data_IF_731306494384
#
_entry.id   IF_731306494384
#
_cell.length_a   1.000
_cell.length_b   1.000
_cell.length_c   1.000
_cell.angle_alpha   90.00
_cell.angle_beta   90.00
_cell.angle_gamma   90.00
#
_symmetry.space_group_name_H-M   'P 1'
#
loop_
_entity.id
_entity.type
_entity.pdbx_description
1 polymer ?
#
# COMPACT_ATOMS: atom_id res chain seq x y z
N UNK A 1 -30.37 5.41 -4.50
CA UNK A 1 -28.92 5.22 -3.81
C UNK A 1 -27.77 5.35 -4.59
N UNK A 2 -26.81 5.83 -3.94
CA UNK A 2 -25.72 6.83 -4.02
C UNK A 2 -24.43 5.46 -4.19
N UNK A 3 -24.10 5.53 -5.72
CA UNK A 3 -23.03 4.15 -5.69
C UNK A 3 -21.56 4.85 -6.24
N UNK A 4 -20.63 4.63 -5.97
CA UNK A 4 -19.52 4.92 -6.20
C UNK A 4 -19.17 4.18 -7.62
N UNK A 5 -18.47 5.06 -8.87
CA UNK A 5 -18.24 4.04 -9.80
C UNK A 5 -16.79 4.36 -10.53
N UNK A 6 -16.12 3.34 -9.71
CA UNK A 6 -14.28 3.80 -10.62
C UNK A 6 -14.40 3.15 -11.93
N UNK A 7 -13.87 3.88 -12.71
CA UNK A 7 -13.68 3.66 -14.46
C UNK A 7 -11.83 2.83 -14.91
N UNK A 8 -12.21 1.95 -15.55
CA UNK A 8 -10.71 1.73 -16.57
C UNK A 8 -10.98 2.38 -17.72
N UNK A 9 -10.30 2.61 -18.38
CA UNK A 9 -10.08 3.32 -19.90
C UNK A 9 -8.87 3.45 -20.30
N UNK A 10 -8.90 3.10 -21.82
CA UNK A 10 -7.39 2.58 -22.66
C UNK A 10 -7.98 3.48 -23.79
N UNK A 11 -6.38 3.83 -24.53
CA UNK A 11 -6.28 4.67 -25.45
C UNK A 11 -5.43 4.26 -26.32
N UNK A 12 -5.57 2.80 -27.12
CA UNK A 12 -4.95 2.00 -27.54
C UNK A 12 -5.81 0.74 -28.22
N UNK A 13 -5.32 0.12 -28.97
CA UNK A 13 -5.73 -0.71 -29.56
C UNK A 13 -5.35 -2.41 -28.39
N UNK A 14 -6.15 -3.03 -28.50
CA UNK A 14 -6.04 -4.60 -27.71
C UNK A 14 -5.62 -5.65 -28.71
N UNK A 15 -4.38 -5.95 -29.26
CA UNK A 15 -3.84 -7.08 -30.01
C UNK A 15 -3.35 -8.25 -29.34
N UNK A 16 -3.88 -9.68 -29.20
CA UNK A 16 -3.35 -10.62 -28.89
C UNK A 16 -2.95 -10.55 -26.87
N UNK A 17 -4.06 -9.81 -26.37
CA UNK A 17 -4.26 -9.88 -25.01
C UNK A 17 -3.28 -8.80 -24.40
N UNK A 18 -2.55 -7.66 -25.37
CA UNK A 18 -1.69 -6.85 -25.34
C UNK A 18 -2.33 -5.78 -25.53
N UNK A 19 -2.48 -4.79 -24.78
CA UNK A 19 -2.98 -2.99 -24.80
C UNK A 19 -1.68 -2.79 -25.92
N UNK A 20 -1.82 -1.99 -26.71
CA UNK A 20 -1.07 -1.24 -27.16
C UNK A 20 -1.14 0.12 -26.76
N UNK A 21 -1.33 0.80 -25.97
CA UNK A 21 -1.63 1.91 -25.21
C UNK A 21 -1.32 2.05 -23.45
N UNK A 22 -1.80 3.12 -23.39
CA UNK A 22 -2.06 3.17 -21.81
C UNK A 22 -3.38 2.82 -21.11
N UNK A 23 -3.33 2.21 -20.08
CA UNK A 23 -4.55 1.82 -19.33
C UNK A 23 -4.68 3.21 -18.14
N UNK A 24 -6.10 3.90 -17.92
CA UNK A 24 -6.48 4.78 -17.16
C UNK A 24 -7.13 4.28 -15.61
N UNK A 25 -6.95 4.35 -14.46
CA UNK A 25 -7.69 4.04 -13.76
C UNK A 25 -8.49 5.17 -13.14
N UNK A 26 -9.66 5.51 -13.22
CA UNK A 26 -10.46 6.76 -12.14
C UNK A 26 -10.69 6.55 -11.92
N UNK A 27 -10.32 7.19 -10.15
CA UNK A 27 -11.29 6.96 -9.29
C UNK A 27 -12.83 7.83 -8.90
N UNK A 28 -13.48 7.50 -8.27
CA UNK A 28 -14.82 8.34 -7.95
C UNK A 28 -14.98 8.91 -6.31
N UNK A 29 -13.68 8.54 -5.80
CA UNK A 29 -13.61 9.02 -4.15
C UNK A 29 -13.84 8.07 -3.87
N UNK A 30 -14.35 6.73 -4.29
CA UNK A 30 -14.86 5.53 -2.95
C UNK A 30 -14.25 5.12 -2.30
N UNK A 31 -14.40 5.33 -0.70
CA UNK A 31 -14.01 5.42 0.23
C UNK A 31 -13.51 3.60 0.55
N UNK A 32 -14.32 2.65 0.15
CA UNK A 32 -14.45 1.57 0.05
C UNK A 32 -13.41 0.90 -0.85
N UNK A 33 -12.33 1.49 -1.72
CA UNK A 33 -11.38 0.89 -2.84
C UNK A 33 -10.66 0.15 -2.06
N UNK A 34 -10.71 -0.95 -1.10
CA UNK A 34 -9.65 -1.86 -0.64
C UNK A 34 -8.90 -2.95 -1.87
N UNK A 35 -8.05 -3.99 -1.52
CA UNK A 35 -7.34 -4.41 -2.21
C UNK A 35 -7.91 -5.53 -3.10
N UNK A 36 -9.03 -6.22 -2.21
CA UNK A 36 -10.10 -6.97 -3.32
C UNK A 36 -11.12 -6.34 -3.73
N UNK A 37 -11.45 -5.61 -3.85
CA UNK A 37 -12.33 -4.76 -5.20
C UNK A 37 -11.53 -4.33 -6.12
N UNK A 38 -9.92 -3.83 -5.55
CA UNK A 38 -9.18 -3.58 -6.91
C UNK A 38 -9.01 -4.82 -7.51
N UNK A 39 -8.42 -5.87 -6.58
CA UNK A 39 -8.23 -7.34 -7.92
C UNK A 39 -9.55 -7.58 -8.76
N UNK A 40 -10.40 -7.31 -7.71
CA UNK A 40 -11.80 -7.84 -8.84
C UNK A 40 -11.98 -7.13 -10.25
N UNK A 41 -11.73 -5.98 -9.57
CA UNK A 41 -11.40 -4.66 -11.28
C UNK A 41 -10.34 -4.87 -12.10
N UNK A 42 -9.51 -5.56 -11.55
CA UNK A 42 -8.40 -5.92 -12.61
C UNK A 42 -9.04 -7.26 -13.15
N UNK A 43 -9.63 -8.26 -12.75
CA UNK A 43 -9.93 -8.94 -13.23
C UNK A 43 -10.99 -8.83 -14.33
N UNK A 44 -11.53 -8.39 -14.15
CA UNK A 44 -12.82 -7.47 -15.04
C UNK A 44 -12.07 -7.27 -16.39
N UNK A 45 -11.14 -6.80 -16.16
CA UNK A 45 -10.08 -6.03 -17.33
C UNK A 45 -9.44 -6.90 -18.14
N UNK A 46 -8.97 -8.21 -16.94
CA UNK A 46 -8.37 -9.00 -17.44
C UNK A 46 -9.39 -10.47 -18.47
N UNK A 47 -10.33 -10.47 -18.10
CA UNK A 47 -12.38 -10.73 -18.71
C UNK A 47 -12.43 -10.54 -20.00
N UNK A 48 -12.20 -9.28 -20.27
CA UNK A 48 -12.52 -8.33 -21.23
C UNK A 48 -11.37 -8.38 -22.62
N UNK A 49 -9.83 -9.17 -21.83
CA UNK A 49 -9.11 -9.57 -22.70
C UNK A 49 -7.95 -8.35 -22.72
N UNK A 50 -7.44 -8.28 -21.69
CA UNK A 50 -6.69 -7.15 -21.62
C UNK A 50 -5.78 -8.03 -20.60
N UNK A 51 -4.05 -8.56 -20.75
CA UNK A 51 -3.36 -9.34 -19.70
C UNK A 51 -2.00 -8.64 -19.79
N UNK A 52 -1.83 -7.39 -20.73
CA UNK A 52 -0.70 -6.53 -20.41
C UNK A 52 -0.75 -5.23 -20.87
N UNK A 53 0.11 -4.34 -20.63
CA UNK A 53 -0.01 -2.98 -20.99
C UNK A 53 1.22 -2.61 -21.37
N UNK A 54 1.50 -2.01 -22.50
CA UNK A 54 2.62 -1.83 -22.83
C UNK A 54 3.15 -0.48 -23.00
N UNK A 55 2.03 0.93 -22.73
CA UNK A 55 2.41 1.84 -22.03
C UNK A 55 2.19 1.78 -20.50
N UNK A 56 1.58 3.01 -19.99
CA UNK A 56 1.45 3.11 -18.31
C UNK A 56 0.42 2.78 -17.75
N UNK A 57 0.43 2.75 -17.08
CA UNK A 57 -0.92 2.57 -16.01
C UNK A 57 -1.57 3.89 -15.06
N UNK A 58 -2.05 4.70 -15.73
CA UNK A 58 -1.98 6.20 -15.02
C UNK A 58 -3.24 5.82 -13.84
N UNK A 59 -2.84 6.57 -12.74
CA UNK A 59 -3.70 6.71 -11.78
C UNK A 59 -4.70 8.22 -11.76
N UNK A 60 -5.71 7.60 -12.34
CA UNK A 60 -6.74 9.52 -12.16
C UNK A 60 -7.62 9.62 -11.08
N UNK A 61 -7.04 10.68 -10.18
CA UNK A 61 -7.83 11.44 -9.03
C UNK A 61 -8.34 12.48 -9.09
N UNK A 62 -8.60 13.37 -10.48
CA UNK A 62 -9.22 14.19 -10.70
C UNK A 62 -10.37 14.72 -10.43
N UNK A 63 -11.20 13.47 -9.75
CA UNK A 63 -12.85 13.97 -9.37
C UNK A 63 -12.45 14.85 -8.24
N UNK A 64 -11.54 15.30 -6.91
CA UNK A 64 -11.30 16.35 -6.28
C UNK A 64 -9.95 16.84 -6.67
N UNK A 65 -10.69 18.30 -6.52
CA UNK A 65 -9.43 19.67 -6.25
C UNK A 65 -9.75 19.92 -5.30
N UNK A 66 -8.41 19.25 -4.46
CA UNK A 66 -8.52 20.04 -2.59
C UNK A 66 -6.77 20.35 -2.63
N UNK A 67 -6.65 21.40 -1.96
CA UNK A 67 -5.43 21.79 -1.58
C UNK A 67 -4.78 20.82 -1.12
N UNK A 68 -2.94 20.63 -0.92
CA UNK A 68 -2.30 19.96 -0.57
C UNK A 68 -2.41 20.04 0.90
N UNK A 69 -2.71 18.54 1.76
CA UNK A 69 -2.85 18.63 3.56
C UNK A 69 -1.45 17.97 3.86
N UNK A 70 -1.21 18.59 4.63
CA UNK A 70 -0.24 18.17 5.69
C UNK A 70 -0.60 16.92 6.97
N UNK A 71 -0.32 15.91 6.62
CA UNK A 71 -0.75 14.76 7.06
C UNK A 71 -0.57 14.65 8.76
N UNK A 72 0.58 15.38 9.26
CA UNK A 72 0.86 15.65 10.59
C UNK A 72 0.34 16.85 11.13
N UNK A 73 -0.46 17.48 10.30
CA UNK A 73 -1.23 18.77 11.28
C UNK A 73 -2.27 18.49 12.04
N UNK A 74 -3.28 16.87 12.08
CA UNK A 74 -3.62 17.20 13.48
C UNK A 74 -3.15 17.13 14.68
N UNK A 75 -2.04 15.59 14.86
CA UNK A 75 -1.61 15.23 15.73
C UNK A 75 -0.02 14.51 16.05
N UNK A 76 0.60 15.24 14.65
CA UNK A 76 2.12 14.86 14.51
C UNK A 76 2.32 13.12 14.11
N UNK A 77 1.37 12.47 13.71
CA UNK A 77 1.30 11.21 13.07
C UNK A 77 1.32 11.42 11.65
N UNK A 78 2.24 11.41 10.68
CA UNK A 78 1.64 11.48 9.26
C UNK A 78 1.64 9.86 8.97
N UNK A 79 1.75 8.79 9.90
CA UNK A 79 1.91 7.45 8.92
C UNK A 79 0.43 6.99 9.75
N UNK A 80 -0.59 7.62 10.35
CA UNK A 80 -1.33 6.68 10.69
C UNK A 80 -2.55 7.01 9.62
N UNK A 81 -3.04 6.08 9.63
CA UNK A 81 -4.17 5.91 8.21
C UNK A 81 -5.41 6.63 8.57
N UNK A 82 -5.64 7.35 9.40
CA UNK A 82 -6.71 8.41 9.51
C UNK A 82 -6.51 9.71 8.94
N UNK A 83 -5.05 10.20 8.86
CA UNK A 83 -4.46 11.72 8.46
C UNK A 83 -4.32 11.58 7.41
N UNK A 84 -4.61 10.60 6.33
CA UNK A 84 -4.81 10.34 5.07
C UNK A 84 -5.84 11.54 4.35
N UNK A 85 -5.13 12.27 3.08
CA UNK A 85 -6.03 13.39 2.65
C UNK A 85 -6.95 12.94 1.53
N UNK A 86 -8.73 13.11 1.32
CA UNK A 86 -9.04 12.48 0.63
C UNK A 86 -8.48 12.62 -1.18
N UNK A 87 -8.54 11.03 -1.46
CA UNK A 87 -8.58 11.75 -3.02
C UNK A 87 -9.23 11.17 -3.81
N UNK A 88 -9.55 10.92 -5.22
CA UNK A 88 -10.43 10.47 -6.24
C UNK A 88 -9.91 9.11 -6.46
N UNK A 89 -8.64 8.78 -6.20
CA UNK A 89 -8.62 7.09 -6.07
C UNK A 89 -7.83 6.71 -5.10
N UNK A 90 -8.14 6.59 -3.72
CA UNK A 90 -7.93 6.20 -2.46
C UNK A 90 -7.85 4.60 -2.27
N UNK A 91 -6.38 4.04 -2.36
CA UNK A 91 -6.85 2.23 -2.38
C UNK A 91 -6.13 2.31 -0.88
N UNK A 92 -7.26 1.31 -0.64
CA UNK A 92 -7.01 0.80 0.53
C UNK A 92 -6.61 1.52 1.70
N UNK A 93 -7.11 2.70 2.13
CA UNK A 93 -7.38 3.59 3.05
C UNK A 93 -6.04 4.30 2.88
N UNK A 94 -5.17 4.19 1.94
CA UNK A 94 -3.63 4.87 1.72
C UNK A 94 -2.75 3.77 2.68
N UNK A 95 -3.24 2.58 3.53
CA UNK A 95 -2.75 1.70 4.45
C UNK A 95 -2.02 0.46 4.16
N UNK A 96 -0.48 0.79 4.74
CA UNK A 96 -0.12 -1.01 4.94
C UNK A 96 -0.05 -1.33 5.94
N UNK A 97 0.04 -2.74 5.55
CA UNK A 97 -0.01 -3.59 7.40
C UNK A 97 1.32 -4.42 6.75
N UNK A 98 2.36 -3.95 7.97
CA UNK A 98 3.76 -5.03 8.00
C UNK A 98 3.34 -5.85 9.21
N UNK A 99 4.16 -7.01 9.02
CA UNK A 99 3.91 -8.45 9.96
C UNK A 99 4.71 -8.73 10.08
N UNK A 100 5.12 -8.71 11.47
CA UNK A 100 6.37 -9.07 12.08
C UNK A 100 6.50 -10.51 12.69
N UNK A 101 7.04 -11.33 12.32
CA UNK A 101 7.00 -13.32 12.58
C UNK A 101 8.37 -13.06 13.16
N UNK A 102 8.73 -13.30 14.95
CA UNK A 102 9.79 -13.90 15.44
C UNK A 102 10.12 -15.20 14.84
N UNK A 103 11.45 -15.15 14.40
CA UNK A 103 12.35 -16.92 14.51
C UNK A 103 13.10 -16.73 15.75
N UNK A 104 13.62 -17.11 16.36
CA UNK A 104 13.94 -17.59 17.44
C UNK A 104 15.59 -18.57 17.07
N UNK A 105 15.57 -18.89 16.28
CA UNK A 105 16.74 -20.44 15.78
C UNK A 105 17.08 -19.19 14.84
N UNK A 106 16.95 -18.27 14.28
CA UNK A 106 17.59 -17.44 13.07
C UNK A 106 17.78 -16.03 14.31
N UNK A 107 17.25 -15.44 15.56
CA UNK A 107 17.85 -14.40 16.07
C UNK A 107 16.74 -13.26 15.86
N UNK A 108 16.34 -13.82 14.39
CA UNK A 108 15.39 -12.53 13.55
C UNK A 108 13.70 -12.52 13.65
N UNK A 109 13.24 -11.31 13.09
CA UNK A 109 12.04 -11.41 12.90
C UNK A 109 11.84 -11.29 11.41
N UNK A 110 11.00 -12.45 10.75
CA UNK A 110 10.67 -11.90 9.31
C UNK A 110 10.09 -10.85 9.65
N UNK A 111 10.03 -10.24 7.88
CA UNK A 111 8.84 -8.90 7.81
C UNK A 111 8.07 -9.15 6.84
N UNK A 112 7.08 -8.74 6.49
CA UNK A 112 5.90 -9.51 5.28
C UNK A 112 5.32 -8.11 5.49
N UNK A 113 4.91 -7.49 4.13
CA UNK A 113 3.82 -6.63 3.90
C UNK A 113 2.55 -7.33 3.07
N UNK A 114 1.63 -6.36 3.71
CA UNK A 114 0.39 -6.60 2.68
C UNK A 114 -0.63 -5.40 2.82
N UNK A 115 -0.70 -5.46 1.47
CA UNK A 115 -0.41 -5.84 0.24
C UNK A 115 1.11 -6.15 -0.27
N UNK A 116 1.53 -6.79 -0.81
CA UNK A 116 3.00 -7.18 -1.23
C UNK A 116 3.38 -5.87 -1.88
N UNK A 117 4.61 -5.34 -1.77
CA UNK A 117 5.31 -4.21 -2.57
C UNK A 117 5.91 -4.98 -3.64
N UNK A 118 5.11 -4.36 -5.07
CA UNK A 118 6.34 -4.62 -6.21
C UNK A 118 7.39 -3.37 -6.64
N UNK A 119 8.58 -3.74 -6.47
CA UNK A 119 9.49 -2.49 -6.58
C UNK A 119 9.57 -1.74 -5.44
N UNK A 120 9.66 -1.81 -4.26
CA UNK A 120 9.74 -1.56 -2.96
C UNK A 120 10.65 -2.48 -2.04
N UNK A 121 12.30 -1.90 -1.66
CA UNK A 121 12.72 -2.44 -1.33
C UNK A 121 12.36 -2.42 0.01
N UNK A 122 11.73 -3.79 0.77
CA UNK A 122 11.48 -4.01 2.14
C UNK A 122 12.66 -5.36 2.54
N UNK A 123 13.11 -5.03 3.91
CA UNK A 123 13.90 -6.14 4.28
C UNK A 123 13.40 -7.26 4.98
N UNK A 124 13.64 -7.90 4.54
CA UNK A 124 13.07 -9.60 4.80
C UNK A 124 12.80 -9.86 6.43
N UNK A 125 13.80 -9.23 6.96
CA UNK A 125 13.57 -9.62 8.68
C UNK A 125 14.52 -8.79 9.37
N UNK A 126 14.27 -8.35 10.46
CA UNK A 126 14.38 -7.03 11.42
C UNK A 126 15.58 -7.98 12.53
N UNK A 127 16.67 -7.61 12.85
CA UNK A 127 17.05 -8.55 14.02
C UNK A 127 16.48 -8.36 15.41
N UNK A 128 16.30 -9.42 16.64
CA UNK A 128 15.37 -9.48 17.49
C UNK A 128 16.19 -9.18 18.73
N UNK A 129 15.24 -8.52 19.86
CA UNK A 129 16.21 -7.84 21.10
C UNK A 129 15.41 -9.12 22.22
N UNK A 130 15.78 -8.94 23.90
CA UNK A 130 15.59 -9.61 24.34
C UNK A 130 14.76 -8.84 25.49
N UNK A 131 14.25 -7.34 24.83
CA UNK A 131 13.53 -6.20 25.76
C UNK A 131 12.02 -6.73 25.66
N UNK A 132 11.14 -5.91 26.30
CA UNK A 132 9.92 -6.12 26.69
C UNK A 132 8.83 -5.61 25.61
N UNK A 133 7.93 -6.36 25.42
CA UNK A 133 7.14 -5.56 24.40
C UNK A 133 6.13 -4.39 24.74
N UNK A 134 7.20 -3.69 25.49
CA UNK A 134 6.05 -2.21 25.28
C UNK A 134 6.20 -1.26 23.94
N UNK A 135 6.57 -0.49 23.89
CA UNK A 135 6.40 0.60 22.64
C UNK A 135 7.41 -0.05 21.75
N UNK A 136 7.22 -1.15 21.23
CA UNK A 136 7.88 -1.69 20.40
C UNK A 136 8.03 -1.28 19.18
N UNK A 137 7.24 -0.29 18.52
CA UNK A 137 7.28 0.75 17.02
C UNK A 137 8.69 1.47 17.30
N UNK A 138 8.07 2.07 18.37
CA UNK A 138 9.66 3.41 18.97
C UNK A 138 11.00 2.56 18.84
N UNK A 139 11.26 1.20 19.52
CA UNK A 139 12.48 0.51 19.39
C UNK A 139 12.86 0.03 17.85
N UNK A 140 11.71 -0.40 17.30
CA UNK A 140 12.24 -0.48 15.65
C UNK A 140 11.75 0.43 14.86
N UNK A 141 12.09 1.68 14.88
CA UNK A 141 11.81 2.58 14.18
C UNK A 141 12.35 2.33 12.78
N UNK A 142 10.61 2.58 12.03
CA UNK A 142 10.46 2.46 10.32
C UNK A 142 10.99 3.79 9.80
N UNK A 143 11.35 4.04 8.61
CA UNK A 143 11.69 5.15 8.04
C UNK A 143 11.24 4.78 6.39
N UNK A 144 10.16 5.59 6.23
CA UNK A 144 9.19 5.67 4.81
C UNK A 144 9.65 6.97 4.17
N UNK A 145 10.85 7.30 4.29
CA UNK A 145 11.71 9.01 3.78
C UNK A 145 11.76 8.64 2.21
N UNK A 146 12.22 7.43 1.76
CA UNK A 146 12.20 6.92 0.33
C UNK A 146 10.84 6.02 -0.37
N UNK A 147 10.85 6.99 -1.40
CA UNK A 147 9.38 6.24 -2.04
C UNK A 147 9.59 4.48 -2.70
N UNK A 148 10.95 4.25 -2.83
CA UNK A 148 10.85 2.82 -3.34
C UNK A 148 12.40 2.06 -2.12
N UNK A 149 11.87 2.39 -1.55
CA UNK A 149 12.70 1.68 0.08
C UNK A 149 11.60 1.68 1.51
N UNK A 150 12.02 0.81 2.19
CA UNK A 150 11.02 0.92 3.59
C UNK A 150 12.27 0.21 4.34
N UNK A 151 12.58 0.88 5.22
CA UNK A 151 13.85 0.95 6.51
C UNK A 151 13.50 0.42 8.12
N UNK A 152 13.78 -0.36 8.68
CA UNK A 152 13.45 -0.60 10.22
C UNK A 152 14.55 -0.25 10.59
N UNK A 153 15.26 0.89 11.68
CA UNK A 153 16.11 0.70 12.16
C UNK A 153 16.39 0.32 13.79
N UNK A 154 16.24 -0.53 14.47
CA UNK A 154 16.39 -0.91 15.53
C UNK A 154 16.31 -2.60 15.40
N UNK A 155 15.97 -2.70 16.98
CA UNK A 155 15.54 -4.21 16.70
C UNK A 155 14.06 -5.16 17.75
N UNK A 156 13.46 -5.87 17.11
CA UNK A 156 11.97 -6.55 17.27
C UNK A 156 12.15 -7.24 18.53
N UNK A 157 11.25 -6.62 19.73
CA UNK A 157 11.50 -7.41 21.04
C UNK A 157 10.93 -8.72 20.74
N UNK A 158 11.51 -10.54 20.58
CA UNK A 158 11.25 -11.47 21.00
C UNK A 158 9.62 -11.54 22.04
N UNK A 159 9.64 -10.94 23.11
CA UNK A 159 8.53 -11.15 23.62
C UNK A 159 7.21 -10.13 23.15
N UNK A 160 7.53 -9.55 21.80
CA UNK A 160 6.23 -9.37 21.23
C UNK A 160 5.36 -10.51 20.81
N UNK A 161 6.01 -11.85 20.31
CA UNK A 161 5.31 -12.91 19.26
C UNK A 161 5.13 -12.48 18.40
N UNK A 162 3.99 -12.56 17.34
CA UNK A 162 3.62 -12.14 16.16
C UNK A 162 2.91 -10.99 16.36
N UNK A 163 3.15 -9.80 15.60
CA UNK A 163 2.62 -8.65 15.19
C UNK A 163 2.34 -7.91 14.09
N UNK A 164 1.03 -6.95 14.01
CA UNK A 164 0.83 -6.66 12.79
C UNK A 164 1.21 -4.84 13.55
N UNK A 165 1.82 -4.37 12.14
CA UNK A 165 1.67 -2.71 12.57
C UNK A 165 1.52 -1.96 10.87
N UNK A 166 0.08 -1.50 11.27
CA UNK A 166 -1.00 -0.67 10.20
C UNK A 166 -0.03 0.70 9.64
N UNK A 167 0.43 0.87 8.88
CA UNK A 167 0.90 2.25 8.52
C UNK A 167 0.45 2.90 7.15
#
# INVERSE_FOLDING_TARGET
DFTWRNKVLIDGPVKDGVLQGNLFLKGSGDPKLVVERLQALLQDVIAKGIRDVKGDIILDSSVFDLPAKNPASFDDEPLRPYNVAPQGLLLNFNAMLFKFTPDATRNEAKVESEPPLANVQLPSSVPLSAGPCQDWRTQLRADFSQADSVRFNGAYPKACGEQKWPV
#
